data_IF_516828985819
#
_entry.id   IF_516828985819
#
_cell.length_a   1.000
_cell.length_b   1.000
_cell.length_c   1.000
_cell.angle_alpha   90.00
_cell.angle_beta   90.00
_cell.angle_gamma   90.00
#
_symmetry.space_group_name_H-M   'P 1'
#
loop_
_entity.id
_entity.type
_entity.pdbx_description
1 polymer ?
#
# COMPACT_ATOMS: atom_id res chain seq x y z
N UNK A 1 -16.37 24.90 -12.10
CA UNK A 1 -15.53 24.24 -12.38
C UNK A 1 -13.99 24.10 -11.72
N UNK A 2 -13.71 23.50 -11.19
CA UNK A 2 -12.11 23.21 -10.42
C UNK A 2 -11.16 23.14 -11.21
N UNK A 3 -10.07 24.55 -11.11
CA UNK A 3 -9.50 24.82 -11.78
C UNK A 3 -8.32 23.70 -11.74
N UNK A 4 -7.76 23.23 -13.33
CA UNK A 4 -6.65 22.18 -12.86
C UNK A 4 -5.84 21.63 -12.16
N UNK A 5 -5.53 22.78 -11.50
CA UNK A 5 -4.45 23.33 -10.44
C UNK A 5 -5.15 22.61 -8.86
N UNK A 6 -6.20 22.74 -8.72
CA UNK A 6 -7.39 22.41 -7.90
C UNK A 6 -7.14 20.78 -8.30
N UNK A 7 -7.84 20.41 -9.03
CA UNK A 7 -7.97 18.68 -9.56
C UNK A 7 -6.42 17.99 -9.16
N UNK A 8 -5.53 18.98 -9.68
CA UNK A 8 -3.89 17.84 -9.50
C UNK A 8 -4.16 17.86 -7.79
N UNK A 9 -3.70 18.71 -7.07
CA UNK A 9 -3.58 18.59 -5.80
C UNK A 9 -4.84 17.74 -4.63
N UNK A 10 -5.90 18.04 -5.80
CA UNK A 10 -7.05 16.97 -5.17
C UNK A 10 -6.59 15.09 -5.58
N UNK A 11 -5.77 14.90 -5.84
CA UNK A 11 -5.54 13.69 -7.01
C UNK A 11 -4.16 13.16 -6.20
N UNK A 12 -3.03 14.17 -5.98
CA UNK A 12 -1.79 14.31 -5.14
C UNK A 12 -2.45 14.18 -3.33
N UNK A 13 -3.27 14.35 -2.67
CA UNK A 13 -3.45 14.40 -1.67
C UNK A 13 -4.44 13.53 -1.28
N UNK A 14 -5.28 12.88 -2.42
CA UNK A 14 -5.87 11.20 -2.47
C UNK A 14 -5.10 10.19 -2.42
N UNK A 15 -4.31 10.27 -3.26
CA UNK A 15 -3.10 9.24 -3.34
C UNK A 15 -2.58 8.91 -2.25
N UNK A 16 -1.63 10.48 -1.51
CA UNK A 16 -0.82 10.25 -0.43
C UNK A 16 -1.49 10.14 0.41
N UNK A 17 -2.91 10.21 0.77
CA UNK A 17 -4.11 9.71 1.94
C UNK A 17 -4.29 8.23 1.79
N UNK A 18 -4.48 7.25 0.75
CA UNK A 18 -4.77 6.37 0.58
C UNK A 18 -3.53 5.19 0.50
N UNK A 19 -2.12 5.91 -0.35
CA UNK A 19 -0.67 5.30 0.31
C UNK A 19 -0.71 5.10 1.68
N UNK A 20 -0.92 6.03 2.56
CA UNK A 20 -0.56 6.20 3.95
C UNK A 20 -1.15 4.96 4.69
N UNK A 21 -2.75 5.25 4.71
CA UNK A 21 -3.79 3.95 4.63
C UNK A 21 -3.62 2.55 4.75
N UNK A 22 -2.92 2.14 3.68
CA UNK A 22 -2.37 1.44 2.72
C UNK A 22 -1.33 0.61 3.93
N UNK A 23 -0.35 1.87 3.31
CA UNK A 23 1.16 0.84 3.78
C UNK A 23 0.80 1.43 5.40
N UNK A 24 0.02 1.94 5.95
CA UNK A 24 -0.37 1.91 7.47
C UNK A 24 -0.76 0.00 7.80
N UNK A 25 -1.54 -0.46 7.40
CA UNK A 25 -2.08 -1.91 6.81
C UNK A 25 -1.04 -2.56 6.84
N UNK A 26 -0.41 -2.38 5.65
CA UNK A 26 0.37 -3.41 5.51
C UNK A 26 1.98 -3.47 6.54
N UNK A 27 2.45 -2.73 7.12
CA UNK A 27 3.38 -2.67 8.71
C UNK A 27 2.76 -2.84 9.66
N UNK A 28 1.24 -2.75 10.06
CA UNK A 28 0.35 -3.36 10.84
C UNK A 28 0.87 -4.50 11.28
N UNK A 29 0.79 -5.41 9.82
CA UNK A 29 0.49 -6.99 10.35
C UNK A 29 1.99 -7.29 10.91
N UNK A 30 3.22 -6.56 10.94
CA UNK A 30 4.55 -7.47 11.26
C UNK A 30 4.66 -6.61 12.85
N UNK A 31 3.42 -5.71 13.25
CA UNK A 31 3.33 -5.16 14.73
C UNK A 31 2.70 -6.51 15.44
N UNK A 32 1.51 -6.20 14.80
CA UNK A 32 0.38 -6.95 15.60
C UNK A 32 1.25 -8.78 15.09
N UNK A 33 1.87 -9.21 14.43
CA UNK A 33 2.93 -10.62 14.18
C UNK A 33 3.79 -10.88 15.74
N UNK A 34 3.93 -10.10 16.52
CA UNK A 34 4.52 -10.46 17.73
C UNK A 34 3.86 -11.03 18.46
N UNK A 35 2.54 -10.19 18.97
CA UNK A 35 0.94 -10.64 19.65
C UNK A 35 0.87 -12.12 19.10
N UNK A 36 0.28 -12.07 18.18
CA UNK A 36 0.14 -13.24 17.46
C UNK A 36 1.18 -14.64 17.55
N UNK A 37 2.53 -14.39 17.74
CA UNK A 37 3.53 -15.57 17.48
C UNK A 37 3.62 -15.73 19.56
N UNK A 38 3.18 -14.85 20.10
CA UNK A 38 2.85 -14.69 21.90
C UNK A 38 1.98 -15.70 22.14
N UNK A 39 0.55 -15.44 21.47
CA UNK A 39 -0.30 -15.98 21.53
C UNK A 39 -0.50 -17.63 21.07
N UNK A 40 -0.01 -18.08 20.03
CA UNK A 40 -0.03 -18.95 19.53
C UNK A 40 1.28 -19.61 19.68
N UNK A 41 2.05 -19.64 20.80
CA UNK A 41 4.03 -19.93 20.35
C UNK A 41 4.43 -20.57 19.54
N UNK A 42 4.31 -19.50 18.46
CA UNK A 42 5.14 -19.73 17.23
C UNK A 42 6.49 -19.58 17.39
N UNK A 43 7.32 -20.72 16.52
CA UNK A 43 8.58 -20.42 16.31
C UNK A 43 9.08 -19.55 15.73
N UNK A 44 10.59 -18.98 15.69
CA UNK A 44 11.21 -17.67 14.96
C UNK A 44 11.04 -18.27 13.43
N UNK A 45 10.76 -19.47 13.01
CA UNK A 45 10.78 -19.18 11.47
C UNK A 45 9.39 -19.34 11.15
N UNK A 46 8.56 -20.02 12.02
CA UNK A 46 6.61 -19.29 11.37
C UNK A 46 6.70 -18.09 11.63
N UNK A 47 6.64 -17.45 12.83
CA UNK A 47 6.30 -16.26 12.61
C UNK A 47 7.32 -15.50 11.44
N UNK A 48 8.61 -15.75 10.98
CA UNK A 48 9.40 -15.05 10.29
C UNK A 48 8.59 -15.38 8.74
N UNK A 49 8.02 -16.61 8.72
CA UNK A 49 7.14 -17.10 7.49
C UNK A 49 5.64 -15.52 7.35
N UNK A 50 5.45 -16.01 8.65
CA UNK A 50 4.05 -15.12 8.61
C UNK A 50 4.35 -13.08 8.08
N UNK A 51 5.64 -12.81 8.70
CA UNK A 51 5.83 -11.46 8.26
C UNK A 51 6.26 -11.40 7.02
N UNK A 52 7.04 -12.57 6.27
CA UNK A 52 7.71 -11.80 5.12
C UNK A 52 6.67 -12.36 3.49
N UNK A 53 5.77 -13.46 4.12
CA UNK A 53 4.43 -13.40 3.23
C UNK A 53 3.82 -12.11 2.33
N UNK A 54 3.41 -11.26 3.64
CA UNK A 54 2.57 -9.80 3.15
C UNK A 54 3.83 -8.80 2.07
N UNK A 55 4.98 -9.38 2.51
CA UNK A 55 6.19 -8.33 1.81
C UNK A 55 6.43 -8.90 0.51
N UNK A 56 6.30 -10.07 0.16
CA UNK A 56 6.96 -10.86 -0.51
C UNK A 56 5.28 -10.61 -1.80
N UNK A 57 4.38 -10.33 -1.15
CA UNK A 57 3.13 -10.37 -2.22
C UNK A 57 3.18 -8.49 -2.53
N UNK A 58 3.41 -7.71 -1.27
CA UNK A 58 3.20 -6.54 -2.08
C UNK A 58 4.39 -5.87 -2.69
N UNK A 59 5.35 -6.91 -2.72
CA UNK A 59 6.36 -6.70 -3.91
C UNK A 59 6.15 -7.33 -5.61
N UNK A 60 5.44 -8.45 -5.27
CA UNK A 60 5.40 -9.12 -6.93
C UNK A 60 4.01 -8.12 -7.08
N UNK A 61 3.06 -7.85 -6.71
CA UNK A 61 2.00 -7.07 -7.04
C UNK A 61 1.97 -6.15 -7.77
N UNK A 62 3.53 -4.86 -7.23
CA UNK A 62 3.39 -3.42 -7.71
C UNK A 62 3.76 -3.76 -9.22
N UNK A 63 3.97 -4.71 -10.24
CA UNK A 63 4.32 -4.73 -11.61
C UNK A 63 3.31 -4.93 -12.24
N UNK A 64 2.29 -5.72 -11.46
CA UNK A 64 0.52 -6.02 -12.07
C UNK A 64 -0.44 -4.70 -12.22
N UNK A 65 0.16 -4.44 -10.90
CA UNK A 65 -0.85 -2.81 -10.52
C UNK A 65 -0.15 -1.56 -11.67
N UNK A 66 0.81 -1.52 -11.53
CA UNK A 66 1.00 -0.19 -12.15
C UNK A 66 0.73 -0.45 -13.32
N UNK A 67 0.66 -1.67 -14.07
CA UNK A 67 0.30 -2.07 -15.60
C UNK A 67 -1.24 -1.61 -15.68
N UNK A 68 -2.08 -2.14 -14.80
CA UNK A 68 -3.41 -1.97 -15.21
C UNK A 68 -3.51 -0.41 -14.14
N UNK A 69 -3.11 0.62 -13.62
CA UNK A 69 -3.06 1.92 -13.29
C UNK A 69 -3.03 2.45 -14.68
N UNK A 70 -1.72 2.16 -15.48
CA UNK A 70 -1.61 3.16 -16.76
C UNK A 70 -2.84 2.61 -17.46
N UNK A 71 -3.25 1.05 -17.47
CA UNK A 71 -4.78 0.97 -18.87
C UNK A 71 -5.85 1.93 -18.41
N UNK A 72 -6.01 1.53 -17.10
CA UNK A 72 -7.96 1.87 -16.45
C UNK A 72 -7.74 3.25 -15.94
N UNK A 73 -6.79 3.99 -15.30
CA UNK A 73 -6.99 4.92 -14.68
C UNK A 73 -6.80 4.75 -13.09
N UNK A 74 -5.84 5.63 -12.52
CA UNK A 74 -5.70 5.31 -11.42
C UNK A 74 -6.71 5.19 -9.83
N UNK A 75 -7.96 6.48 -10.48
CA UNK A 75 -8.96 6.89 -9.40
C UNK A 75 -9.75 4.82 -9.23
N UNK A 76 -9.84 4.20 -10.58
CA UNK A 76 -10.73 3.38 -10.22
C UNK A 76 -10.01 2.08 -9.82
N UNK A 77 -8.70 2.05 -10.01
CA UNK A 77 -7.70 0.58 -9.63
C UNK A 77 -7.47 1.06 -8.35
N UNK A 78 -7.17 2.22 -7.15
CA UNK A 78 -6.71 2.53 -5.89
C UNK A 78 -8.59 2.02 -5.25
N UNK A 79 -9.50 2.71 -5.80
CA UNK A 79 -10.24 1.87 -5.01
C UNK A 79 -10.97 0.36 -4.79
N UNK A 80 -10.59 -0.02 -6.57
CA UNK A 80 -10.74 -1.62 -6.23
C UNK A 80 -9.74 -2.06 -5.15
N UNK A 81 -8.34 -1.80 -5.67
CA UNK A 81 -7.55 -2.20 -4.64
C UNK A 81 -7.93 -2.35 -3.35
N UNK A 82 -8.54 -1.01 -2.55
CA UNK A 82 -9.04 -0.58 -1.09
C UNK A 82 -10.07 -1.80 -1.10
N UNK A 83 -10.93 -1.71 -1.36
CA UNK A 83 -11.77 -2.87 -1.49
C UNK A 83 -11.24 -3.99 -1.15
N UNK A 84 -10.94 -5.05 -2.41
CA UNK A 84 -9.58 -5.92 -2.15
C UNK A 84 -8.91 -6.20 -0.74
N UNK A 85 -8.06 -5.12 -0.67
CA UNK A 85 -7.48 -5.26 0.79
C UNK A 85 -8.16 -5.16 2.22
N UNK A 86 -9.63 -4.50 2.08
CA UNK A 86 -10.36 -4.65 3.19
C UNK A 86 -10.99 -6.02 3.92
N UNK A 87 -11.00 -6.52 2.50
CA UNK A 87 -11.82 -7.93 2.89
C UNK A 87 -10.68 -8.89 3.93
N UNK A 88 -9.53 -8.98 3.54
CA UNK A 88 -8.42 -9.71 4.28
C UNK A 88 -8.49 -9.28 5.54
N UNK A 89 -8.11 -7.54 5.51
CA UNK A 89 -8.39 -7.25 6.95
C UNK A 89 -9.38 -7.62 8.24
N UNK A 90 -10.77 -7.10 7.38
CA UNK A 90 -11.78 -7.99 8.53
C UNK A 90 -11.78 -9.38 8.40
N UNK A 91 -11.76 -10.08 7.55
CA UNK A 91 -11.08 -11.46 8.14
C UNK A 91 -9.88 -11.68 8.99
N UNK A 92 -8.80 -10.93 9.75
CA UNK A 92 -7.88 -11.15 10.95
C UNK A 92 -8.91 -10.78 11.75
N UNK A 93 -10.27 -10.21 11.71
CA UNK A 93 -10.75 -10.09 12.90
C UNK A 93 -11.38 -12.05 13.71
N UNK A 94 -11.11 -12.30 12.50
CA UNK A 94 -12.02 -14.41 13.07
C UNK A 94 -10.23 -14.84 12.88
N UNK A 95 -9.22 -14.61 12.83
CA UNK A 95 -8.07 -15.62 12.47
C UNK A 95 -7.80 -16.19 13.91
N UNK A 96 -7.89 -17.67 14.10
CA UNK A 96 -7.28 -17.88 15.06
C UNK A 96 -6.28 -19.16 15.22
N UNK A 97 -6.18 -19.15 14.01
CA UNK A 97 -4.88 -20.51 14.01
C UNK A 97 -4.03 -19.91 13.11
N UNK A 98 -2.77 -20.57 12.58
CA UNK A 98 -1.60 -20.31 12.42
C UNK A 98 -1.43 -20.06 11.14
N UNK A 99 -2.45 -20.89 9.89
CA UNK A 99 -3.17 -20.84 8.72
C UNK A 99 -4.02 -19.78 8.19
N UNK A 100 -4.72 -19.40 9.03
CA UNK A 100 -5.61 -18.12 8.72
C UNK A 100 -4.89 -16.91 8.45
N UNK A 101 -3.76 -16.43 9.23
CA UNK A 101 -2.73 -15.66 9.20
C UNK A 101 -1.92 -15.58 8.26
N UNK A 102 -1.33 -16.87 7.81
CA UNK A 102 -0.56 -16.94 6.60
C UNK A 102 -1.84 -16.69 5.25
N UNK A 103 -2.83 -17.32 5.72
CA UNK A 103 -3.48 -16.86 3.82
C UNK A 103 -3.86 -15.10 4.10
N UNK A 104 -4.59 -14.91 4.94
CA UNK A 104 -4.71 -13.56 4.80
C UNK A 104 -3.65 -12.45 5.23
N UNK A 105 -2.74 -12.59 5.42
CA UNK A 105 -1.24 -11.76 5.36
C UNK A 105 -0.76 -11.94 3.92
N UNK A 106 -0.82 -13.02 3.64
CA UNK A 106 -0.40 -12.78 1.58
C UNK A 106 -2.03 -12.04 1.02
N UNK A 107 -3.22 -12.26 1.60
CA UNK A 107 -3.80 -11.16 1.14
C UNK A 107 -3.75 -9.81 1.80
N UNK A 108 -3.70 -9.49 2.47
CA UNK A 108 -2.89 -8.20 3.06
C UNK A 108 -1.79 -7.73 2.59
N UNK A 109 -0.93 -8.33 1.73
CA UNK A 109 0.14 -8.14 1.09
C UNK A 109 -0.30 -7.32 -0.11
N UNK A 110 -1.42 -7.40 -0.15
CA UNK A 110 -1.78 -6.35 -1.94
C UNK A 110 -1.69 -4.99 -1.41
N UNK A 111 -1.59 -4.56 -0.42
CA UNK A 111 -1.71 -3.34 0.31
C UNK A 111 -0.15 -2.42 0.17
N UNK A 112 0.77 -3.64 -0.14
CA UNK A 112 1.79 -2.97 -0.82
C UNK A 112 1.81 -2.46 -2.22
N UNK A 113 0.98 -3.02 -3.29
CA UNK A 113 1.40 -2.38 -3.99
C UNK A 113 0.49 -1.10 -4.49
N UNK A 114 0.18 -0.15 -3.30
CA UNK A 114 -0.64 0.71 -3.54
C UNK A 114 0.23 1.83 -3.69
N UNK A 115 2.00 1.25 -3.85
CA UNK A 115 2.73 2.21 -3.70
C UNK A 115 2.43 2.51 -5.49
N UNK A 116 2.70 1.65 -6.31
CA UNK A 116 2.64 1.45 -7.22
C UNK A 116 1.42 2.14 -8.07
N UNK A 117 0.39 2.17 -7.76
CA UNK A 117 -0.67 2.73 -8.21
C UNK A 117 -0.76 4.31 -8.00
N UNK A 118 -0.03 4.64 -6.77
CA UNK A 118 0.14 5.81 -6.46
C UNK A 118 0.89 6.41 -7.10
N UNK A 119 2.11 5.91 -7.67
CA UNK A 119 3.36 6.67 -8.49
C UNK A 119 2.47 6.76 -9.81
N UNK A 120 1.91 5.64 -10.51
CA UNK A 120 1.53 5.80 -11.80
C UNK A 120 0.37 7.05 -12.25
N UNK A 121 -0.41 7.14 -11.17
CA UNK A 121 -1.79 7.85 -11.11
C UNK A 121 -1.09 9.83 -10.87
N UNK A 122 0.08 9.26 -10.12
CA UNK A 122 0.53 11.03 -9.80
C UNK A 122 1.25 11.57 -11.36
N UNK A 123 2.21 10.67 -11.08
CA UNK A 123 2.66 10.74 -12.43
C UNK A 123 2.18 11.34 -13.75
N UNK A 124 0.75 10.77 -14.16
CA UNK A 124 0.17 11.40 -14.95
C UNK A 124 -0.61 12.89 -14.79
N UNK A 125 -0.91 13.14 -14.27
CA UNK A 125 -1.35 14.74 -13.75
C UNK A 125 -0.26 15.48 -13.56
N UNK A 126 1.10 14.97 -13.37
CA UNK A 126 2.07 16.29 -13.20
C UNK A 126 2.91 16.16 -14.77
N UNK A 127 2.92 17.48 -14.98
CA UNK A 127 4.27 17.88 -15.91
C UNK A 127 5.23 17.33 -15.66
N UNK A 128 6.82 16.91 -17.19
CA UNK A 128 7.64 16.15 -16.02
C UNK A 128 9.12 16.67 -15.08
N UNK A 129 8.48 18.53 -15.05
CA UNK A 129 9.32 19.14 -14.39
C UNK A 129 8.84 19.29 -12.78
N UNK A 130 7.55 18.67 -13.02
CA UNK A 130 7.02 18.68 -11.47
C UNK A 130 7.04 17.08 -10.80
N UNK A 131 6.73 16.29 -11.50
CA UNK A 131 6.91 15.03 -11.44
C UNK A 131 7.18 14.19 -10.16
N UNK A 132 9.43 14.72 -9.98
CA UNK A 132 9.86 14.94 -8.75
C UNK A 132 9.64 15.13 -7.74
N UNK A 133 8.96 16.54 -7.86
CA UNK A 133 8.35 17.24 -6.19
C UNK A 133 6.53 16.76 -6.05
N UNK A 134 6.39 16.19 -6.74
CA UNK A 134 4.90 15.25 -6.80
C UNK A 134 4.92 13.71 -6.51
N UNK A 135 5.92 13.17 -6.57
CA UNK A 135 6.24 11.73 -6.15
C UNK A 135 6.95 12.05 -5.01
N UNK A 136 8.01 12.98 -4.95
CA UNK A 136 8.68 13.06 -3.44
C UNK A 136 7.21 13.56 -1.95
N UNK A 137 6.67 14.17 -2.79
CA UNK A 137 5.37 14.58 -1.55
C UNK A 137 4.64 12.91 -1.79
N UNK A 138 4.21 12.47 -2.21
CA UNK A 138 3.66 11.42 -2.72
C UNK A 138 4.46 10.32 -1.71
N UNK A 139 5.66 10.03 -1.70
CA UNK A 139 6.65 8.78 -1.01
C UNK A 139 7.60 9.34 0.31
N UNK A 140 7.03 11.27 0.36
CA UNK A 140 7.70 11.70 1.43
C UNK A 140 7.23 11.54 3.00
N UNK A 141 8.27 10.97 3.66
CA UNK A 141 7.83 10.99 5.06
C UNK A 141 8.95 12.26 5.53
N UNK A 142 9.89 12.65 4.19
CA UNK A 142 10.90 13.89 5.04
C UNK A 142 11.02 14.88 3.37
N UNK A 143 10.51 16.08 4.10
CA UNK A 143 10.79 17.19 3.36
C UNK A 143 11.87 17.09 2.60
N UNK A 144 12.24 17.29 1.15
CA UNK A 144 13.86 17.25 0.74
C UNK A 144 14.62 18.44 1.48
N UNK A 145 16.28 17.71 1.76
CA UNK A 145 16.96 19.14 2.11
C UNK A 145 16.98 20.38 1.36
N UNK A 146 16.87 21.52 1.83
CA UNK A 146 16.93 22.70 0.68
C UNK A 146 18.36 22.50 0.11
N UNK A 147 18.29 22.99 -1.19
CA UNK A 147 19.85 23.08 -2.15
C UNK A 147 20.81 24.14 -1.21
N UNK A 148 21.78 23.93 -1.32
CA UNK A 148 23.41 24.16 -0.43
C UNK A 148 23.61 25.38 -1.45
#
# INVERSE_FOLDING_TARGET
>A
MASLRQKQYSVLGMSTLSFAVNFAVWTMFSIIGIRIKDELGLSESQFGLMVALPILTGSLVRLPLGLITDRFGGRIVFFIHMLLVAIPIYGLAFASQYWHYLVLGLFVGLAGGSFAVGIAYTSAWFEKERQGTAMGIFGARHPPAPPP
#
